data_IF_970759283928
#
_entry.id   IF_970759283928
#
_cell.length_a   1.000
_cell.length_b   1.000
_cell.length_c   1.000
_cell.angle_alpha   90.00
_cell.angle_beta   90.00
_cell.angle_gamma   90.00
#
_symmetry.space_group_name_H-M   'P 1'
#
loop_
_entity.id
_entity.type
_entity.pdbx_description
1 polymer ?
#
# COMPACT_ATOMS: atom_id res chain seq x y z
N UNK A 1 -21.83 -50.17 71.60
CA UNK A 1 -23.19 -49.31 71.43
C UNK A 1 -23.17 -48.19 70.71
N UNK A 2 -24.48 -48.56 69.88
CA UNK A 2 -24.31 -47.03 69.07
C UNK A 2 -23.89 -46.48 67.94
N UNK A 3 -24.27 -46.34 67.31
CA UNK A 3 -25.56 -46.52 66.32
C UNK A 3 -25.22 -45.26 65.47
N UNK A 4 -24.81 -44.97 64.35
CA UNK A 4 -25.33 -44.75 63.22
C UNK A 4 -26.26 -43.29 62.78
N UNK A 5 -26.09 -42.84 62.31
CA UNK A 5 -26.74 -42.39 60.97
C UNK A 5 -26.28 -41.78 60.06
N UNK A 6 -26.44 -41.90 59.00
CA UNK A 6 -26.08 -41.70 57.43
C UNK A 6 -27.13 -41.03 56.68
N UNK A 7 -27.44 -39.39 56.63
CA UNK A 7 -28.36 -38.81 55.67
C UNK A 7 -27.25 -38.51 53.92
N UNK A 8 -27.21 -38.91 52.83
CA UNK A 8 -27.03 -38.66 52.24
C UNK A 8 -27.23 -37.37 51.64
N UNK A 9 -26.65 -36.52 51.33
CA UNK A 9 -27.27 -35.02 50.63
C UNK A 9 -26.66 -34.98 49.33
N UNK A 10 -27.76 -35.30 48.50
CA UNK A 10 -27.55 -35.16 47.07
C UNK A 10 -27.11 -33.78 46.43
N UNK A 11 -25.84 -33.47 46.14
CA UNK A 11 -25.52 -32.08 45.39
C UNK A 11 -26.07 -32.13 44.06
N UNK A 12 -26.95 -31.77 43.76
CA UNK A 12 -27.57 -31.36 42.58
C UNK A 12 -26.69 -30.11 41.68
N UNK A 13 -25.64 -30.78 41.01
CA UNK A 13 -24.52 -30.03 39.96
C UNK A 13 -25.88 -29.01 39.30
N UNK A 14 -25.54 -27.52 39.55
CA UNK A 14 -26.28 -26.80 38.64
C UNK A 14 -25.45 -26.48 37.40
N UNK A 15 -25.91 -27.41 36.46
CA UNK A 15 -25.00 -26.68 35.06
C UNK A 15 -25.47 -25.69 34.83
N UNK A 16 -23.91 -24.66 34.64
CA UNK A 16 -24.09 -23.15 34.43
C UNK A 16 -24.53 -22.92 32.98
N UNK A 17 -25.48 -22.07 33.02
CA UNK A 17 -26.09 -21.82 31.69
C UNK A 17 -25.26 -20.93 30.66
N UNK A 18 -26.05 -22.04 29.27
CA UNK A 18 -25.30 -21.04 27.81
C UNK A 18 -25.08 -19.98 28.16
N UNK A 19 -23.99 -19.28 28.46
CA UNK A 19 -23.33 -18.01 28.05
C UNK A 19 -23.74 -17.61 26.80
N UNK A 20 -24.42 -16.74 26.20
CA UNK A 20 -24.72 -16.36 25.02
C UNK A 20 -22.82 -15.80 24.26
N UNK A 21 -22.24 -16.63 23.70
CA UNK A 21 -21.45 -16.14 22.80
C UNK A 21 -21.73 -15.62 21.47
N UNK A 22 -22.40 -14.83 21.34
CA UNK A 22 -23.06 -13.39 20.84
C UNK A 22 -22.65 -12.46 20.79
N UNK A 23 -21.37 -12.11 20.67
CA UNK A 23 -20.56 -10.76 20.62
C UNK A 23 -18.93 -11.19 20.13
N UNK A 24 -18.77 -11.67 19.57
CA UNK A 24 -17.41 -11.37 18.51
C UNK A 24 -17.56 -10.29 18.04
N UNK A 25 -17.14 -8.91 19.12
CA UNK A 25 -16.90 -7.88 18.20
C UNK A 25 -16.11 -8.51 16.70
N UNK A 26 -16.14 -8.02 15.63
CA UNK A 26 -15.60 -8.15 14.63
C UNK A 26 -14.01 -7.28 14.65
N UNK A 27 -13.41 -7.58 15.68
CA UNK A 27 -12.13 -6.67 15.50
C UNK A 27 -11.93 -6.12 14.21
N UNK A 28 -11.98 -5.34 13.18
CA UNK A 28 -11.51 -5.43 11.92
C UNK A 28 -9.94 -5.40 11.68
N UNK A 29 -9.99 -6.51 11.55
CA UNK A 29 -8.35 -6.74 11.11
C UNK A 29 -8.13 -5.79 10.26
N UNK A 30 -6.90 -4.58 10.84
CA UNK A 30 -5.95 -4.24 9.72
C UNK A 30 -6.00 -4.57 8.83
N UNK A 31 -6.45 -4.51 8.01
CA UNK A 31 -6.27 -5.17 6.31
C UNK A 31 -4.90 -5.26 5.81
N UNK A 32 -4.25 -6.45 6.08
CA UNK A 32 -2.77 -6.57 5.83
C UNK A 32 -2.80 -6.02 3.98
N UNK A 33 -1.94 -5.44 4.14
CA UNK A 33 -1.52 -4.80 2.65
C UNK A 33 -0.55 -5.46 1.64
N UNK A 34 -1.05 -5.95 1.12
CA UNK A 34 0.07 -6.97 0.04
C UNK A 34 0.97 -6.12 -1.13
N UNK A 35 2.11 -6.30 -1.39
CA UNK A 35 2.94 -5.57 -2.37
C UNK A 35 3.75 -6.01 -3.10
N UNK A 36 3.30 -6.10 -4.58
CA UNK A 36 3.64 -6.96 -5.79
C UNK A 36 3.11 -6.23 -7.30
N UNK A 37 4.23 -6.39 -8.10
CA UNK A 37 3.97 -6.42 -9.77
C UNK A 37 2.38 -6.78 -10.03
N UNK A 38 2.31 -5.43 -10.54
CA UNK A 38 0.77 -5.17 -11.24
C UNK A 38 0.67 -6.53 -11.82
N UNK A 39 -0.75 -7.23 -11.86
CA UNK A 39 -1.09 -7.83 -12.97
C UNK A 39 -1.64 -7.38 -13.94
N UNK A 40 -2.03 -8.10 -15.54
CA UNK A 40 -2.87 -8.22 -16.68
C UNK A 40 -4.00 -7.66 -15.80
N UNK A 41 -4.55 -6.55 -16.95
CA UNK A 41 -5.70 -6.50 -16.24
C UNK A 41 -6.44 -5.79 -15.26
N UNK A 42 -5.09 -5.29 -14.79
CA UNK A 42 -5.26 -4.35 -13.34
C UNK A 42 -5.20 -2.47 -13.79
N UNK A 43 -5.33 -2.49 -14.99
CA UNK A 43 -5.03 -1.05 -15.46
C UNK A 43 -6.01 -0.25 -14.90
N UNK A 44 -7.34 -0.82 -15.32
CA UNK A 44 -8.78 -0.16 -15.18
C UNK A 44 -8.87 0.10 -13.60
N UNK A 45 -8.06 -0.76 -12.80
CA UNK A 45 -8.15 -0.45 -11.41
C UNK A 45 -7.26 0.99 -10.91
N UNK A 46 -5.85 1.00 -11.26
CA UNK A 46 -4.96 1.49 -11.34
C UNK A 46 -5.34 3.12 -11.37
N UNK A 47 -6.17 3.28 -12.83
CA UNK A 47 -6.75 4.66 -13.47
C UNK A 47 -7.59 4.76 -12.64
N UNK A 48 -8.85 4.13 -11.85
CA UNK A 48 -9.67 4.68 -11.20
C UNK A 48 -8.86 5.53 -9.70
N UNK A 49 -8.17 4.58 -8.91
CA UNK A 49 -7.20 5.45 -8.14
C UNK A 49 -6.45 6.20 -8.48
N UNK A 50 -5.68 6.22 -9.99
CA UNK A 50 -4.92 7.93 -10.29
C UNK A 50 -6.11 9.00 -10.20
N UNK A 51 -7.10 8.77 -11.35
CA UNK A 51 -8.14 9.63 -11.33
C UNK A 51 -8.97 10.57 -9.93
N UNK A 52 -8.65 9.68 -9.13
CA UNK A 52 -8.50 10.83 -7.40
C UNK A 52 -7.81 11.67 -7.10
N UNK A 53 -6.79 12.19 -7.98
CA UNK A 53 -5.53 13.02 -7.70
C UNK A 53 -5.52 14.02 -8.90
N UNK A 54 -6.11 14.04 -9.97
CA UNK A 54 -6.53 14.57 -11.39
C UNK A 54 -5.47 15.83 -11.43
N UNK A 55 -5.20 16.87 -10.13
CA UNK A 55 -3.83 17.85 -10.41
C UNK A 55 -2.98 17.43 -9.95
N UNK A 56 -2.57 16.43 -9.22
CA UNK A 56 -1.39 15.56 -9.05
C UNK A 56 -0.33 14.83 -9.91
N UNK A 57 -1.57 14.16 -10.66
CA UNK A 57 -1.04 12.93 -11.41
C UNK A 57 -1.38 13.43 -12.69
N UNK A 58 -0.72 12.85 -13.83
CA UNK A 58 -1.04 12.67 -15.26
C UNK A 58 -1.88 11.58 -15.22
N UNK A 59 -2.84 12.02 -15.93
CA UNK A 59 -4.02 10.83 -16.71
C UNK A 59 -3.70 10.06 -17.81
N UNK A 60 -3.40 11.11 -18.37
CA UNK A 60 -2.69 10.79 -20.12
C UNK A 60 -1.11 10.02 -19.93
N UNK A 61 -0.88 8.70 -21.04
CA UNK A 61 0.20 8.37 -21.68
C UNK A 61 0.81 7.79 -19.94
N UNK A 62 -0.12 7.01 -19.61
CA UNK A 62 0.36 5.86 -18.22
C UNK A 62 1.35 4.80 -19.15
N UNK A 63 2.43 4.73 -18.11
CA UNK A 63 3.36 3.44 -18.05
C UNK A 63 2.23 2.30 -18.23
N UNK A 64 3.12 1.56 -18.96
CA UNK A 64 2.58 -0.20 -19.90
C UNK A 64 2.72 -0.83 -18.49
N UNK A 65 1.79 -1.71 -17.98
CA UNK A 65 1.31 -2.18 -17.04
C UNK A 65 2.44 -3.06 -15.95
N UNK A 66 3.69 -3.63 -16.98
CA UNK A 66 4.45 -3.69 -16.36
C UNK A 66 5.86 -3.27 -15.94
N UNK A 67 4.89 -1.84 -15.87
CA UNK A 67 6.23 -0.99 -14.78
C UNK A 67 5.63 -0.56 -13.92
N UNK A 68 4.20 -1.21 -13.35
CA UNK A 68 3.41 -0.80 -12.20
C UNK A 68 3.80 -1.95 -10.87
N UNK A 69 4.12 -1.33 -9.74
CA UNK A 69 3.68 -2.03 -8.59
C UNK A 69 2.16 -1.65 -7.65
N UNK A 70 1.73 -2.22 -7.41
CA UNK A 70 0.17 -2.00 -6.67
C UNK A 70 0.44 -2.86 -5.30
N UNK A 71 -0.22 -1.70 -4.60
CA UNK A 71 -0.16 -1.96 -3.21
C UNK A 71 -2.29 -2.73 -2.57
N UNK A 72 -1.99 -3.94 -2.58
CA UNK A 72 -3.70 -4.61 -2.67
C UNK A 72 -3.93 -4.94 -1.04
N UNK A 73 -5.09 -4.58 -0.67
CA UNK A 73 -5.84 -4.97 0.88
C UNK A 73 -7.06 -5.47 0.02
N UNK A 74 -7.77 -6.60 1.12
CA UNK A 74 -8.83 -6.98 0.43
C UNK A 74 -9.17 -7.18 -0.89
N UNK A 75 -8.51 -7.45 -1.73
CA UNK A 75 -8.55 -7.91 -3.44
C UNK A 75 -8.74 -6.42 -3.94
N UNK A 76 -8.32 -5.05 -3.41
CA UNK A 76 -8.49 -4.11 -3.88
C UNK A 76 -7.36 -3.20 -4.08
N UNK A 77 -7.03 -2.64 -5.18
CA UNK A 77 -5.71 -1.41 -4.79
C UNK A 77 -5.96 -0.57 -4.51
N UNK A 78 -4.91 -0.28 -3.37
CA UNK A 78 -5.03 0.78 -2.69
C UNK A 78 -3.56 1.81 -3.02
N UNK A 79 -2.84 1.23 -3.43
CA UNK A 79 -1.57 2.07 -3.89
C UNK A 79 -1.07 1.83 -4.92
N UNK A 80 -0.68 2.76 -5.93
CA UNK A 80 0.20 2.07 -7.05
C UNK A 80 1.45 3.03 -7.61
N UNK A 81 2.46 2.74 -7.96
CA UNK A 81 3.70 3.25 -8.61
C UNK A 81 3.96 2.68 -9.99
N UNK A 82 4.65 4.07 -10.60
CA UNK A 82 5.37 3.22 -12.03
C UNK A 82 6.67 3.54 -12.17
N UNK A 83 7.57 2.23 -11.82
CA UNK A 83 9.45 2.99 -13.24
C UNK A 83 9.41 2.89 -14.39
N UNK A 84 9.11 3.91 -14.74
CA UNK A 84 9.78 4.28 -16.32
C UNK A 84 11.33 4.34 -16.48
N UNK A 85 11.39 3.20 -17.44
CA UNK A 85 12.95 2.92 -17.92
C UNK A 85 12.75 4.16 -18.93
N UNK A 86 13.90 4.55 -19.34
CA UNK A 86 13.96 5.01 -20.53
C UNK A 86 15.52 4.71 -21.24
N UNK A 87 16.27 4.26 -20.13
CA UNK A 87 17.61 3.57 -20.83
C UNK A 87 18.29 3.10 -19.40
N UNK A 88 19.47 2.57 -19.70
CA UNK A 88 20.23 1.73 -18.49
C UNK A 88 21.17 2.91 -17.93
N UNK A 89 20.86 4.34 -18.02
CA UNK A 89 21.30 5.65 -17.05
C UNK A 89 20.40 6.22 -16.46
N UNK A 90 18.53 6.29 -17.18
CA UNK A 90 17.88 7.35 -16.60
C UNK A 90 16.38 6.26 -16.82
N UNK A 91 15.85 6.27 -14.78
CA UNK A 91 14.51 5.70 -14.95
C UNK A 91 13.74 6.93 -14.40
N UNK A 92 12.37 6.68 -14.22
CA UNK A 92 11.46 7.96 -13.51
C UNK A 92 10.19 7.19 -12.46
N UNK A 93 10.64 6.99 -11.45
CA UNK A 93 9.05 7.16 -10.67
C UNK A 93 8.12 7.86 -10.88
N UNK A 94 7.06 7.14 -11.01
CA UNK A 94 5.93 8.38 -11.56
C UNK A 94 4.59 7.78 -11.25
N UNK A 95 3.24 7.82 -11.38
CA UNK A 95 1.97 8.09 -10.97
C UNK A 95 1.89 7.17 -9.40
N UNK A 96 2.75 8.00 -8.52
CA UNK A 96 2.28 7.04 -7.32
C UNK A 96 1.40 7.81 -6.52
N UNK A 97 0.47 6.79 -6.43
CA UNK A 97 -0.85 7.42 -5.81
C UNK A 97 -1.16 6.21 -4.46
N UNK A 98 -1.77 6.75 -3.33
CA UNK A 98 -2.16 6.07 -2.37
C UNK A 98 -3.64 6.74 -2.13
N UNK A 99 -4.59 5.49 -2.04
CA UNK A 99 -5.72 5.66 -1.42
C UNK A 99 -5.60 6.34 0.19
N UNK A 100 -6.60 7.42 0.21
CA UNK A 100 -6.81 8.11 1.34
C UNK A 100 -6.48 7.79 2.89
N UNK A 101 -7.42 6.73 2.75
CA UNK A 101 -7.31 5.52 4.12
C UNK A 101 -6.20 5.27 4.26
N UNK A 102 -5.73 5.20 3.35
CA UNK A 102 -4.01 3.98 3.73
C UNK A 102 -2.92 4.43 3.77
N UNK A 103 -2.66 6.55 3.42
CA UNK A 103 -1.49 7.24 3.92
C UNK A 103 -1.25 7.07 5.47
N UNK A 104 -0.06 7.80 5.55
CA UNK A 104 0.34 7.60 6.75
C UNK A 104 1.03 6.34 7.40
N UNK A 105 0.74 4.87 6.48
CA UNK A 105 0.35 3.76 6.92
C UNK A 105 2.08 3.56 6.21
N UNK A 106 2.91 4.11 5.34
CA UNK A 106 4.23 3.50 5.06
C UNK A 106 4.39 2.87 3.30
N UNK A 107 2.52 2.79 2.75
CA UNK A 107 2.68 2.29 1.92
C UNK A 107 3.37 2.97 0.30
N UNK A 108 3.25 4.27 0.54
CA UNK A 108 4.14 4.93 -0.50
C UNK A 108 5.42 4.92 -0.67
N UNK A 109 5.83 5.04 0.92
CA UNK A 109 7.48 4.59 0.79
C UNK A 109 7.51 3.22 0.52
N UNK A 110 7.39 2.08 0.56
CA UNK A 110 6.91 0.72 0.20
C UNK A 110 7.10 0.59 -1.24
N UNK A 111 6.31 1.34 -1.95
CA UNK A 111 6.09 1.16 -3.33
C UNK A 111 7.25 1.99 -4.09
N UNK A 112 7.48 3.02 -3.43
CA UNK A 112 8.96 3.66 -4.15
C UNK A 112 9.79 2.95 -4.04
N UNK A 113 10.20 2.18 -2.20
CA UNK A 113 11.41 1.58 -2.47
C UNK A 113 11.60 0.37 -3.26
N UNK A 114 10.11 -0.22 -4.18
CA UNK A 114 10.07 -1.39 -5.12
C UNK A 114 10.68 -1.20 -6.50
N UNK A 115 10.54 0.47 -7.06
CA UNK A 115 11.16 0.86 -8.10
C UNK A 115 12.50 0.84 -7.74
N UNK A 116 12.91 1.79 -6.79
CA UNK A 116 14.18 1.66 -6.49
C UNK A 116 15.13 0.21 -6.69
N UNK A 117 14.67 -0.80 -5.60
CA UNK A 117 14.97 -2.04 -6.12
C UNK A 117 14.91 -2.67 -7.79
N UNK A 118 13.56 -2.37 -8.20
CA UNK A 118 13.89 -2.23 -10.21
C UNK A 118 14.91 -2.23 -10.29
N UNK A 119 15.22 -0.70 -10.05
CA UNK A 119 15.77 0.25 -11.17
C UNK A 119 17.37 -0.32 -10.75
N UNK A 120 17.48 -0.33 -9.72
CA UNK A 120 19.13 -1.25 -9.27
C UNK A 120 19.43 -2.66 -9.78
N UNK A 121 18.19 -3.88 -10.09
CA UNK A 121 18.39 -5.08 -10.74
C UNK A 121 18.42 -5.03 -12.24
N UNK A 122 17.78 -3.87 -12.80
CA UNK A 122 17.96 -3.35 -13.98
C UNK A 122 18.84 -2.64 -14.41
N UNK A 123 20.14 -2.19 -13.31
CA UNK A 123 21.25 -1.64 -13.72
C UNK A 123 21.37 -0.04 -14.02
N UNK A 124 20.11 0.62 -13.80
CA UNK A 124 19.89 1.87 -13.91
C UNK A 124 20.84 2.48 -13.24
N UNK A 125 21.41 4.03 -13.63
CA UNK A 125 22.53 4.43 -12.86
C UNK A 125 21.66 6.27 -12.15
N UNK A 126 20.46 6.50 -12.51
CA UNK A 126 20.13 7.31 -11.98
C UNK A 126 18.40 7.52 -12.10
N UNK A 127 17.77 7.68 -10.77
CA UNK A 127 16.07 7.44 -10.57
C UNK A 127 15.69 8.95 -10.83
N UNK A 128 15.11 9.46 -10.75
CA UNK A 128 14.15 11.35 -10.90
C UNK A 128 12.38 10.77 -10.63
N UNK A 129 12.08 11.83 -10.32
CA UNK A 129 10.80 12.22 -9.86
C UNK A 129 9.85 13.51 -10.01
N UNK A 130 9.23 13.51 -11.23
CA UNK A 130 8.57 15.03 -10.87
C UNK A 130 7.72 15.29 -10.15
N UNK A 131 7.60 15.80 -9.02
CA UNK A 131 6.47 16.14 -8.22
C UNK A 131 6.34 17.51 -7.59
N UNK A 132 5.25 17.76 -6.74
CA UNK A 132 5.09 18.79 -5.86
C UNK A 132 5.94 18.63 -4.52
N UNK A 133 5.46 17.25 -3.66
CA UNK A 133 5.83 16.63 -2.76
C UNK A 133 7.35 16.36 -2.46
N UNK A 134 8.03 17.30 -2.51
CA UNK A 134 9.44 17.26 -2.63
C UNK A 134 9.72 16.58 -1.29
N UNK A 135 8.82 16.85 0.03
CA UNK A 135 9.71 16.44 1.62
C UNK A 135 9.66 15.21 1.61
N UNK A 136 8.39 14.24 1.02
CA UNK A 136 8.20 12.98 0.87
C UNK A 136 9.72 12.02 -0.06
N UNK A 137 9.93 12.53 -1.17
CA UNK A 137 11.01 11.96 -1.48
C UNK A 137 12.00 12.51 -1.27
N UNK A 138 12.60 13.33 -0.70
CA UNK A 138 13.85 13.94 0.31
C UNK A 138 14.11 12.80 1.40
N UNK A 139 13.05 12.13 2.04
CA UNK A 139 12.77 10.87 3.08
C UNK A 139 13.06 10.12 2.33
N UNK A 140 12.48 9.70 1.07
CA UNK A 140 12.51 8.68 0.69
C UNK A 140 14.47 8.65 -0.20
N UNK A 141 15.34 9.34 0.15
CA UNK A 141 16.74 9.33 -0.25
C UNK A 141 16.94 10.37 -1.75
N UNK A 142 15.52 10.97 -2.24
CA UNK A 142 16.09 11.70 -3.50
C UNK A 142 16.65 13.25 -2.70
N UNK A 143 17.12 13.48 -4.17
CA UNK A 143 17.43 15.63 -3.93
C UNK A 143 17.37 16.15 -5.37
N UNK A 144 17.13 17.11 -5.17
CA UNK A 144 16.91 18.29 -6.44
C UNK A 144 17.90 17.96 -7.01
N UNK A 145 17.73 18.28 -8.59
CA UNK A 145 18.91 18.12 -9.47
C UNK A 145 19.89 19.53 -9.25
N UNK A 146 21.17 19.05 -8.61
CA UNK A 146 22.03 19.75 -8.43
C UNK A 146 21.99 20.71 -7.84
N UNK A 147 21.06 21.08 -6.67
CA UNK A 147 20.53 21.85 -5.63
C UNK A 147 20.09 23.18 -6.49
N UNK A 148 18.52 23.26 -6.69
CA UNK A 148 17.94 24.18 -7.39
C UNK A 148 17.64 24.51 -8.65
N UNK A 149 18.49 23.64 -9.82
CA UNK A 149 17.81 23.21 -11.10
C UNK A 149 16.23 23.14 -11.36
N UNK A 150 15.84 24.18 -11.94
CA UNK A 150 14.17 23.69 -12.34
C UNK A 150 14.26 23.74 -13.83
N UNK A 151 13.75 22.25 -14.45
CA UNK A 151 13.11 21.97 -15.47
C UNK A 151 12.57 23.05 -16.23
N UNK A 152 12.83 23.46 -17.42
CA UNK A 152 11.86 24.37 -18.11
C UNK A 152 11.35 23.74 -19.51
N UNK A 153 9.89 23.48 -19.36
CA UNK A 153 9.27 22.79 -21.10
C UNK A 153 9.05 24.36 -21.42
N UNK A 154 9.35 23.38 -22.99
CA UNK A 154 8.62 24.39 -24.18
C UNK A 154 7.77 23.81 -24.96
N UNK A 155 6.62 23.69 -25.01
CA UNK A 155 5.37 23.24 -25.84
C UNK A 155 5.47 23.54 -27.52
N UNK A 156 6.18 22.94 -28.23
CA UNK A 156 6.04 22.66 -29.40
C UNK A 156 5.30 22.61 -30.13
N UNK A 157 3.45 22.58 -29.25
CA UNK A 157 2.77 22.40 -30.62
C UNK A 157 2.12 20.64 -30.50
#
# INVERSE_FOLDING_TARGET
>A
MAGSDSSGDRHRIRRPGRGNVSRLCTLKTRSDVSFRPAKAGEIPAIRALLKLYPEQLAQKNLPGISSFFVAAADDRIVGCCALQIYSKRLAEVRSLAVHSTFRKRGVASRLVELCKQRARARGVKELFAVTSQTGFFERAGFATFRREKTAMFFDVG
#
